data_IF_927925495825
#
_entry.id   IF_927925495825
#
_cell.length_a   1.000
_cell.length_b   1.000
_cell.length_c   1.000
_cell.angle_alpha   90.00
_cell.angle_beta   90.00
_cell.angle_gamma   90.00
#
_symmetry.space_group_name_H-M   'P 1'
#
loop_
_entity.id
_entity.type
_entity.pdbx_description
1 polymer ?
#
# COMPACT_ATOMS: atom_id res chain seq x y z
N UNK A 1 3.40 -13.70 13.52
CA UNK A 1 5.11 -14.12 13.00
C UNK A 1 5.51 -12.65 12.72
N UNK A 2 7.04 -12.47 13.63
CA UNK A 2 7.69 -10.96 13.57
C UNK A 2 7.77 -10.80 12.41
N UNK A 3 8.36 -11.63 11.37
CA UNK A 3 8.64 -11.25 10.12
C UNK A 3 8.07 -10.85 9.07
N UNK A 4 7.02 -10.57 9.13
CA UNK A 4 5.59 -10.29 8.18
C UNK A 4 5.48 -9.01 8.35
N UNK A 5 5.82 -8.20 9.73
CA UNK A 5 6.00 -6.86 10.07
C UNK A 5 7.30 -6.15 9.86
N UNK A 6 8.56 -7.00 9.66
CA UNK A 6 9.26 -5.98 9.50
C UNK A 6 9.61 -6.12 8.26
N UNK A 7 9.39 -7.36 7.07
CA UNK A 7 8.82 -7.27 5.66
C UNK A 7 8.09 -5.96 5.08
N UNK A 8 6.81 -6.11 6.12
CA UNK A 8 6.07 -4.90 5.43
C UNK A 8 6.88 -3.39 5.91
N UNK A 9 7.50 -3.45 6.87
CA UNK A 9 7.88 -2.15 7.54
C UNK A 9 9.32 -1.45 6.18
N UNK A 10 9.78 -2.81 5.57
CA UNK A 10 11.32 -2.42 4.83
C UNK A 10 10.20 -2.30 3.70
N UNK A 11 9.62 -2.62 3.04
CA UNK A 11 8.67 -2.56 2.00
C UNK A 11 8.80 -1.21 1.45
N UNK A 12 7.30 -0.46 3.04
CA UNK A 12 6.62 0.58 3.08
C UNK A 12 8.19 1.60 3.13
N UNK A 13 9.14 1.68 3.78
CA UNK A 13 10.09 2.81 3.67
C UNK A 13 10.88 2.59 2.40
N UNK A 14 11.09 1.85 1.74
CA UNK A 14 11.36 1.83 0.10
C UNK A 14 10.41 2.34 -1.29
N UNK A 15 8.79 2.86 -1.04
CA UNK A 15 8.20 2.95 -1.72
C UNK A 15 7.94 4.81 -0.73
N UNK A 16 8.07 4.96 0.62
CA UNK A 16 7.73 6.23 0.46
C UNK A 16 8.94 7.14 0.75
N UNK A 17 10.14 6.38 0.37
CA UNK A 17 11.73 7.58 0.37
C UNK A 17 11.49 8.19 -1.17
N UNK A 18 10.54 7.57 -2.38
CA UNK A 18 10.78 8.27 -3.47
C UNK A 18 9.60 8.87 -3.57
N UNK A 19 8.73 10.04 -2.80
CA UNK A 19 8.19 10.62 -2.66
C UNK A 19 8.93 12.27 -2.14
N UNK A 20 10.36 12.02 -1.25
CA UNK A 20 10.75 13.00 -1.74
C UNK A 20 10.43 14.01 -0.18
N UNK A 21 9.62 13.11 0.56
CA UNK A 21 8.71 13.98 1.74
C UNK A 21 7.02 13.92 1.53
N UNK A 22 6.79 13.60 2.84
CA UNK A 22 5.23 13.39 2.48
C UNK A 22 4.76 14.27 3.30
N UNK A 23 3.37 15.34 3.11
CA UNK A 23 2.12 15.80 4.14
C UNK A 23 2.08 14.96 5.03
N UNK A 24 2.49 15.33 6.20
CA UNK A 24 1.57 14.56 7.33
C UNK A 24 0.33 14.38 7.50
N UNK A 25 -0.52 15.27 6.67
CA UNK A 25 -2.17 15.10 6.57
C UNK A 25 -2.39 13.94 5.39
N UNK A 26 -1.37 13.19 5.01
CA UNK A 26 -1.79 12.58 3.50
C UNK A 26 -0.73 11.07 4.42
N UNK A 27 -0.21 11.15 5.20
CA UNK A 27 0.95 9.83 5.51
C UNK A 27 0.00 8.94 5.53
N UNK A 28 -1.20 8.74 6.63
CA UNK A 28 -1.74 7.44 6.81
C UNK A 28 -2.17 6.94 5.20
N UNK A 29 -2.49 7.90 4.08
CA UNK A 29 -3.23 7.43 2.82
C UNK A 29 -1.84 6.64 2.40
N UNK A 30 -1.03 7.07 2.26
CA UNK A 30 0.18 6.32 1.64
C UNK A 30 0.68 4.88 2.43
N UNK A 31 0.81 5.22 3.87
CA UNK A 31 0.63 4.12 4.62
C UNK A 31 -0.30 2.71 4.17
N UNK A 32 -1.81 3.27 3.87
CA UNK A 32 -2.55 2.25 3.58
C UNK A 32 -2.60 1.79 2.25
N UNK A 33 -1.90 2.17 1.09
CA UNK A 33 -1.66 2.39 -0.38
C UNK A 33 -0.70 1.11 -0.20
N UNK A 34 0.56 1.31 0.79
CA UNK A 34 1.39 0.25 1.36
C UNK A 34 1.15 -1.09 1.87
N UNK A 35 0.39 -1.20 2.41
CA UNK A 35 -0.78 -1.95 3.09
C UNK A 35 -1.26 -2.72 2.11
N UNK A 36 -2.20 -1.93 1.08
CA UNK A 36 -3.00 -2.48 0.22
C UNK A 36 -1.63 -3.45 -1.11
N UNK A 37 -0.70 -2.82 -1.19
CA UNK A 37 0.00 -3.18 -2.08
C UNK A 37 0.78 -4.28 -1.68
N UNK A 38 1.59 -4.74 -0.44
CA UNK A 38 2.14 -5.69 0.14
C UNK A 38 1.01 -6.46 0.40
N UNK A 39 -0.08 -6.57 0.69
CA UNK A 39 -0.93 -7.82 1.32
C UNK A 39 -1.06 -8.74 -0.23
N UNK A 40 -1.31 -7.60 -1.06
CA UNK A 40 -1.44 -7.87 -3.14
C UNK A 40 -0.52 -8.25 -3.72
N UNK A 41 1.13 -8.36 -3.02
CA UNK A 41 2.21 -8.10 -3.98
C UNK A 41 2.04 -9.18 -5.29
N UNK A 42 1.44 -10.74 -4.37
CA UNK A 42 1.36 -11.50 -5.85
C UNK A 42 0.34 -11.24 -6.80
N UNK A 43 -0.30 -11.12 -6.40
CA UNK A 43 -1.94 -10.80 -7.31
C UNK A 43 -2.04 -9.62 -8.31
N UNK A 44 -2.73 -9.84 -9.57
CA UNK A 44 -3.49 -9.15 -10.39
C UNK A 44 -3.91 -7.86 -9.56
N UNK A 45 -3.26 -7.08 -9.45
CA UNK A 45 -3.78 -5.47 -8.53
C UNK A 45 -4.75 -4.88 -9.64
N UNK A 46 -4.44 -4.79 -11.03
CA UNK A 46 -5.34 -4.48 -12.23
C UNK A 46 -7.10 -5.16 -11.59
N UNK A 47 -7.19 -6.42 -11.86
CA UNK A 47 -8.42 -7.35 -11.27
C UNK A 47 -8.81 -6.48 -9.90
N UNK A 48 -8.18 -6.77 -9.30
CA UNK A 48 -8.79 -6.04 -7.88
C UNK A 48 -9.27 -4.85 -7.76
N UNK A 49 -8.34 -4.03 -8.29
CA UNK A 49 -9.22 -2.48 -8.13
C UNK A 49 -10.05 -1.91 -8.93
N UNK A 50 -10.61 -3.12 -10.14
CA UNK A 50 -11.41 -2.58 -10.98
C UNK A 50 -13.00 -3.55 -10.30
N UNK A 51 -12.96 -4.31 -9.60
CA UNK A 51 -13.69 -5.14 -8.63
C UNK A 51 -13.93 -3.83 -7.54
N UNK A 52 -13.19 -3.67 -6.57
CA UNK A 52 -13.15 -2.85 -5.68
C UNK A 52 -13.68 -1.70 -6.13
N UNK A 53 -13.79 -0.75 -7.26
CA UNK A 53 -14.24 0.39 -7.69
C UNK A 53 -15.78 0.22 -8.21
N UNK A 54 -15.79 -1.34 -8.83
CA UNK A 54 -17.42 -1.96 -8.87
C UNK A 54 -18.11 -2.08 -8.03
N UNK A 55 -18.04 -2.75 -6.88
CA UNK A 55 -18.78 -2.90 -6.17
C UNK A 55 -18.44 -1.99 -5.04
N UNK A 56 -17.72 -0.32 -5.05
CA UNK A 56 -18.06 0.29 -4.28
C UNK A 56 -17.42 1.56 -5.39
N UNK A 57 -18.84 2.57 -6.23
CA UNK A 57 -18.55 3.01 -7.01
C UNK A 57 -18.07 4.53 -6.28
N UNK A 58 -17.01 5.57 -6.78
CA UNK A 58 -16.33 6.50 -6.26
C UNK A 58 -17.17 7.40 -6.17
#
# INVERSE_FOLDING_TARGET
>A
HINGIESFWSFAKTRLVKFHGISKSTFNLHLKECEFRFNYRNDNLYAIILKLVRNNPL
#
